data_IF_065385374500
#
_entry.id   IF_065385374500
#
_cell.length_a   1.000
_cell.length_b   1.000
_cell.length_c   1.000
_cell.angle_alpha   90.00
_cell.angle_beta   90.00
_cell.angle_gamma   90.00
#
_symmetry.space_group_name_H-M   'P 1'
#
loop_
_entity.id
_entity.type
_entity.pdbx_description
1 polymer ?
#
# COMPACT_ATOMS: atom_id res chain seq x y z
N UNK A 1 9.67 -6.92 13.32
CA UNK A 1 10.77 -5.35 13.21
C UNK A 1 11.19 -5.67 14.56
N UNK A 2 12.50 -4.76 15.28
CA UNK A 2 12.83 -4.67 16.23
C UNK A 2 12.41 -3.64 16.73
N UNK A 3 12.51 -3.27 18.30
CA UNK A 3 12.11 -1.85 18.84
C UNK A 3 12.53 -0.66 18.50
N UNK A 4 14.09 -1.12 18.42
CA UNK A 4 14.99 0.35 17.97
C UNK A 4 14.62 0.71 16.69
N UNK A 5 14.34 -0.37 15.55
CA UNK A 5 13.91 0.26 14.17
C UNK A 5 12.12 0.35 14.36
N UNK A 6 11.90 0.46 15.02
CA UNK A 6 10.11 0.95 15.66
C UNK A 6 9.91 2.30 15.85
N UNK A 7 11.22 1.94 17.05
CA UNK A 7 11.24 3.43 17.37
C UNK A 7 11.55 5.08 16.65
N UNK A 8 12.46 4.33 15.64
CA UNK A 8 13.37 5.43 14.64
C UNK A 8 12.44 5.52 13.72
N UNK A 9 11.20 4.83 13.45
CA UNK A 9 10.32 5.08 12.24
C UNK A 9 9.42 5.93 13.46
N UNK A 10 8.71 6.14 14.29
CA UNK A 10 8.33 6.45 15.21
C UNK A 10 8.64 8.42 15.33
N UNK A 11 9.91 8.46 15.17
CA UNK A 11 10.77 9.20 15.54
C UNK A 11 10.91 10.16 14.09
N UNK A 12 10.99 9.73 12.71
CA UNK A 12 11.15 9.94 11.27
C UNK A 12 10.16 10.49 11.06
N UNK A 13 8.79 10.17 11.24
CA UNK A 13 7.36 10.35 11.16
C UNK A 13 6.75 11.50 12.30
N UNK A 14 7.27 11.82 13.26
CA UNK A 14 6.99 13.02 14.07
C UNK A 14 7.78 13.91 13.49
N UNK A 15 9.00 14.16 12.77
CA UNK A 15 10.27 14.75 12.07
C UNK A 15 9.17 15.55 10.91
N UNK A 16 8.60 14.39 10.32
CA UNK A 16 8.24 14.71 9.17
C UNK A 16 6.73 15.70 9.40
N UNK A 17 5.85 15.52 10.71
CA UNK A 17 5.08 16.06 11.32
C UNK A 17 4.75 17.51 11.74
N UNK A 18 6.15 17.48 11.83
CA UNK A 18 6.62 18.94 12.62
C UNK A 18 7.23 19.90 11.05
N UNK A 19 7.94 19.52 10.80
CA UNK A 19 8.26 19.65 8.82
C UNK A 19 6.60 20.43 8.54
N UNK A 20 6.23 19.69 8.22
CA UNK A 20 4.92 19.61 7.67
C UNK A 20 3.80 21.05 8.23
N UNK A 21 3.74 20.53 9.30
CA UNK A 21 2.71 21.17 10.28
C UNK A 21 3.77 22.21 11.85
N UNK A 22 4.35 23.08 11.29
CA UNK A 22 5.00 23.67 12.49
C UNK A 22 4.38 24.28 13.36
N UNK A 23 3.16 24.67 12.86
CA UNK A 23 2.10 25.46 13.93
C UNK A 23 1.22 24.56 15.21
N UNK A 24 1.46 23.50 14.77
CA UNK A 24 0.76 22.33 15.65
C UNK A 24 1.27 21.80 16.99
N UNK A 25 1.27 22.11 18.29
CA UNK A 25 1.58 22.00 19.74
C UNK A 25 2.38 20.50 19.83
N UNK A 26 3.25 20.69 20.61
CA UNK A 26 3.95 19.14 20.72
C UNK A 26 2.52 17.97 21.45
N UNK A 27 1.99 18.15 22.48
CA UNK A 27 0.65 17.54 22.95
C UNK A 27 0.03 17.39 21.87
N UNK A 28 -0.60 17.87 21.11
CA UNK A 28 -1.76 17.35 19.83
C UNK A 28 -1.25 16.74 18.89
N UNK A 29 0.41 16.28 18.54
CA UNK A 29 0.47 15.26 17.64
C UNK A 29 0.33 14.00 18.24
N UNK A 30 -0.40 13.30 17.12
CA UNK A 30 -0.38 12.33 17.09
C UNK A 30 0.40 11.28 16.93
N UNK A 31 0.84 10.03 17.86
CA UNK A 31 1.92 9.23 17.75
C UNK A 31 1.80 8.22 16.72
N UNK A 32 2.73 8.12 15.61
CA UNK A 32 1.73 6.92 14.75
C UNK A 32 2.23 5.79 15.04
N UNK A 33 1.30 4.68 14.39
CA UNK A 33 1.36 3.73 15.06
C UNK A 33 1.63 2.40 13.86
N UNK A 34 3.08 1.74 14.58
CA UNK A 34 3.71 0.62 13.40
C UNK A 34 3.88 -0.18 13.48
N UNK A 35 3.18 -1.71 13.04
CA UNK A 35 3.43 -3.49 13.16
C UNK A 35 3.84 -3.74 12.36
N UNK A 36 4.54 -4.67 11.90
CA UNK A 36 4.85 -5.52 11.20
C UNK A 36 4.52 -7.08 11.31
N UNK A 37 3.11 -7.33 11.52
CA UNK A 37 2.55 -8.38 11.74
C UNK A 37 1.84 -8.86 10.76
N UNK A 38 1.24 -8.04 10.32
CA UNK A 38 0.09 -8.04 8.68
C UNK A 38 1.19 -7.60 7.48
N UNK A 39 1.11 -8.10 6.63
CA UNK A 39 1.10 -7.74 5.26
C UNK A 39 1.36 -6.29 4.84
N UNK A 40 0.11 -5.55 5.02
CA UNK A 40 -0.29 -3.99 5.01
C UNK A 40 0.01 -3.56 6.15
N UNK A 41 0.72 -4.03 7.36
CA UNK A 41 1.37 -3.30 8.18
C UNK A 41 2.71 -3.19 7.71
N UNK A 42 3.48 -4.62 7.55
CA UNK A 42 4.72 -3.96 7.06
C UNK A 42 5.29 -3.59 5.44
N UNK A 43 4.21 -3.26 4.62
CA UNK A 43 3.71 -2.28 3.52
C UNK A 43 4.42 -1.18 3.99
N UNK A 44 3.01 -0.81 5.03
CA UNK A 44 3.08 0.64 5.75
C UNK A 44 4.61 1.16 6.10
N UNK A 45 5.09 0.24 6.63
CA UNK A 45 6.44 0.54 7.52
C UNK A 45 7.69 0.67 6.67
N UNK A 46 7.37 0.02 5.63
CA UNK A 46 8.67 0.48 4.29
C UNK A 46 8.61 1.56 3.64
N UNK A 47 6.77 1.07 3.32
CA UNK A 47 7.05 3.03 2.17
C UNK A 47 7.15 4.08 3.24
N UNK A 48 6.45 4.62 4.35
CA UNK A 48 6.80 5.12 5.11
C UNK A 48 8.29 5.66 5.45
N UNK A 49 9.31 4.56 6.01
CA UNK A 49 10.81 4.48 6.49
C UNK A 49 11.19 5.29 4.97
N UNK A 50 10.97 4.66 3.92
CA UNK A 50 11.96 4.96 2.65
C UNK A 50 11.29 6.83 2.44
N UNK A 51 9.79 6.92 2.32
CA UNK A 51 9.63 8.46 2.14
C UNK A 51 10.25 9.15 2.80
N UNK A 52 10.37 9.14 4.54
CA UNK A 52 11.06 9.72 5.50
C UNK A 52 12.26 9.91 5.26
N UNK A 53 13.02 8.64 4.73
CA UNK A 53 14.33 8.88 4.35
C UNK A 53 14.88 9.71 3.17
N UNK A 54 13.64 10.50 2.64
CA UNK A 54 14.27 11.51 1.14
C UNK A 54 13.98 10.39 -0.22
N UNK A 55 13.44 9.16 -0.15
CA UNK A 55 12.99 8.10 -1.51
C UNK A 55 11.79 8.55 -1.91
N UNK A 56 11.22 8.58 -2.63
CA UNK A 56 10.01 8.47 -3.45
C UNK A 56 9.94 6.72 -3.05
N UNK A 57 8.57 6.87 -2.70
CA UNK A 57 8.22 5.31 -2.65
C UNK A 57 6.53 4.81 -2.47
N UNK A 58 5.80 4.47 -3.25
CA UNK A 58 4.43 4.32 -3.25
C UNK A 58 3.62 2.79 -3.23
N UNK A 59 2.68 2.69 -2.27
CA UNK A 59 1.99 1.12 -2.62
C UNK A 59 1.13 1.32 -4.03
N UNK A 60 1.71 0.38 -4.88
CA UNK A 60 0.87 0.04 -6.14
C UNK A 60 -0.23 -0.95 -5.50
N UNK A 61 -1.44 -1.27 -5.83
CA UNK A 61 -2.42 -1.60 -6.01
C UNK A 61 -3.40 -1.65 -7.20
N UNK A 62 -3.23 -3.30 -7.41
CA UNK A 62 -3.46 -3.85 -9.31
C UNK A 62 -4.83 -4.60 -8.50
N UNK A 63 -5.73 -4.35 -7.33
CA UNK A 63 -7.51 -4.91 -7.10
C UNK A 63 -8.02 -3.91 -8.08
N UNK A 64 -9.00 -5.36 -8.45
CA UNK A 64 -10.36 -4.38 -9.15
C UNK A 64 -10.82 -4.47 -7.79
N UNK A 65 -12.36 -3.59 -8.46
CA UNK A 65 -12.94 -2.79 -7.66
C UNK A 65 -14.68 -3.74 -7.78
N UNK A 66 -15.28 -3.39 -6.85
CA UNK A 66 -16.81 -4.30 -7.19
C UNK A 66 -17.52 -1.88 -6.72
N UNK A 67 -18.64 -2.45 -8.23
CA UNK A 67 -19.30 -1.58 -8.48
C UNK A 67 -20.73 -1.60 -7.66
N UNK A 68 -21.33 -1.54 -6.71
CA UNK A 68 -23.13 -1.58 -6.36
C UNK A 68 -23.73 -1.00 -7.04
N UNK A 69 -24.56 -0.81 -8.57
CA UNK A 69 -25.03 -0.07 -9.29
C UNK A 69 -26.49 -0.58 -8.33
N UNK A 70 -26.99 -1.30 -7.74
CA UNK A 70 -28.17 -1.83 -7.22
C UNK A 70 -29.10 -0.72 -6.64
N UNK A 71 -30.19 -0.25 -7.02
CA UNK A 71 -31.43 0.43 -6.45
C UNK A 71 -32.31 0.09 -5.89
N UNK A 72 -32.95 0.16 -4.91
CA UNK A 72 -33.98 -0.29 -3.97
C UNK A 72 -35.37 0.70 -4.40
N UNK A 73 -36.45 0.59 -4.80
CA UNK A 73 -37.01 0.97 -5.27
C UNK A 73 -38.77 0.48 -4.30
N UNK A 74 -40.17 1.39 -4.41
CA UNK A 74 -41.43 0.82 -3.81
C UNK A 74 -42.12 0.85 -5.07
N UNK A 75 -42.63 -0.33 -5.41
CA UNK A 75 -43.79 -0.39 -5.99
C UNK A 75 -44.90 0.51 -5.74
N UNK A 76 -45.94 0.73 -7.16
CA UNK A 76 -47.25 0.76 -6.89
C UNK A 76 -47.91 0.25 -6.29
N UNK A 77 -47.84 -1.16 -5.97
CA UNK A 77 -48.66 -1.73 -4.80
C UNK A 77 -47.24 -1.86 -3.38
N UNK A 78 -46.95 -0.78 -2.93
CA UNK A 78 -46.48 -0.82 -1.81
C UNK A 78 -45.01 -1.72 -1.48
N UNK A 79 -44.78 -2.51 -2.59
CA UNK A 79 -43.71 -3.83 -2.71
C UNK A 79 -42.13 -3.50 -2.82
N UNK A 80 -41.62 -2.96 -2.13
CA UNK A 80 -39.78 -3.01 -2.37
C UNK A 80 -39.57 -4.03 -3.19
N UNK A 81 -38.96 -3.41 -4.03
CA UNK A 81 -37.78 -4.29 -5.10
C UNK A 81 -36.51 -3.78 -5.34
N UNK A 82 -35.87 -4.47 -5.84
CA UNK A 82 -34.31 -4.11 -6.22
C UNK A 82 -34.02 -4.51 -7.80
N UNK A 83 -33.37 -3.54 -8.51
CA UNK A 83 -32.85 -3.37 -9.81
C UNK A 83 -31.68 -3.02 -9.65
N UNK A 84 -30.66 -3.32 -10.89
CA UNK A 84 -29.47 -3.17 -11.08
C UNK A 84 -28.56 -4.47 -10.47
N UNK A 85 -27.47 -4.40 -11.07
CA UNK A 85 -26.66 -5.81 -10.48
C UNK A 85 -25.00 -5.32 -9.89
N UNK A 86 -24.30 -5.82 -9.13
CA UNK A 86 -23.07 -6.19 -8.41
C UNK A 86 -22.58 -5.74 -10.10
N UNK A 87 -21.51 -4.87 -10.36
CA UNK A 87 -20.39 -5.17 -11.06
C UNK A 87 -18.77 -4.82 -10.67
N UNK A 88 -18.25 -6.17 -11.36
CA UNK A 88 -16.55 -6.17 -10.88
C UNK A 88 -15.88 -5.41 -12.54
N UNK A 89 -15.17 -4.70 -12.06
CA UNK A 89 -14.36 -4.34 -12.72
C UNK A 89 -13.02 -4.40 -12.61
N UNK A 90 -12.45 -5.33 -13.21
CA UNK A 90 -11.08 -5.94 -12.99
C UNK A 90 -10.12 -4.59 -12.69
N UNK A 91 -8.72 -4.76 -12.23
CA UNK A 91 -7.76 -4.07 -11.86
C UNK A 91 -7.09 -4.37 -13.32
N UNK A 92 -6.02 -3.23 -13.83
CA UNK A 92 -5.25 -2.61 -15.36
C UNK A 92 -4.28 -2.96 -14.99
N UNK A 93 -3.30 -3.27 -13.85
CA UNK A 93 -2.41 -3.46 -13.20
C UNK A 93 -1.86 -4.94 -13.88
N UNK A 94 -0.44 -5.50 -14.02
CA UNK A 94 0.52 -6.18 -14.03
C UNK A 94 0.54 -7.57 -13.52
N UNK A 95 -0.08 -8.71 -13.63
CA UNK A 95 0.28 -9.73 -12.95
C UNK A 95 1.38 -10.02 -11.97
N UNK A 96 1.51 -9.93 -10.97
CA UNK A 96 2.88 -10.39 -10.17
C UNK A 96 3.52 -8.93 -9.59
N UNK A 97 3.06 -7.94 -9.87
CA UNK A 97 3.40 -7.03 -9.70
C UNK A 97 3.68 -6.49 -8.04
N UNK A 98 4.72 -6.21 -7.80
CA UNK A 98 5.04 -6.13 -6.30
C UNK A 98 4.35 -4.85 -5.92
N UNK A 99 4.71 -5.12 -4.01
CA UNK A 99 3.37 -4.06 -3.49
C UNK A 99 3.89 -2.50 -3.31
N UNK A 100 5.51 -2.96 -3.43
CA UNK A 100 5.97 -1.22 -3.49
C UNK A 100 6.48 -1.26 -4.49
N UNK A 101 6.54 0.42 -4.94
CA UNK A 101 7.30 0.81 -6.15
C UNK A 101 8.14 1.82 -5.59
N UNK A 102 9.50 2.19 -5.83
CA UNK A 102 10.55 2.88 -5.40
C UNK A 102 11.43 3.69 -6.31
N UNK A 103 11.73 4.51 -6.01
CA UNK A 103 13.34 5.41 -6.80
C UNK A 103 13.88 5.64 -5.52
N UNK A 104 15.16 4.82 -5.55
CA UNK A 104 16.48 5.05 -4.50
C UNK A 104 17.21 5.46 -5.31
N UNK A 105 18.60 6.43 -4.83
CA UNK A 105 19.57 6.94 -5.92
C UNK A 105 19.40 6.76 -7.46
N UNK A 106 18.45 7.20 -7.94
CA UNK A 106 17.94 7.18 -9.18
C UNK A 106 17.68 5.77 -9.60
N UNK A 107 17.71 4.57 -9.18
CA UNK A 107 17.34 3.61 -9.53
C UNK A 107 15.80 2.96 -9.21
N UNK A 108 15.41 2.33 -10.13
CA UNK A 108 14.01 1.96 -9.76
C UNK A 108 14.20 0.44 -8.62
N UNK A 109 13.36 0.29 -7.72
CA UNK A 109 13.33 -0.85 -6.96
C UNK A 109 12.03 -1.30 -6.64
N UNK A 110 11.77 -2.24 -6.85
CA UNK A 110 10.43 -3.18 -6.48
C UNK A 110 10.62 -3.80 -5.49
N UNK A 111 9.90 -3.62 -4.66
CA UNK A 111 9.64 -4.59 -3.03
C UNK A 111 8.30 -5.63 -3.30
N UNK A 112 8.25 -6.37 -3.13
CA UNK A 112 7.78 -7.53 -2.59
C UNK A 112 7.32 -7.90 -1.04
N UNK A 113 6.32 -7.57 -0.27
CA UNK A 113 6.11 -8.07 0.73
C UNK A 113 5.65 -9.45 1.63
N UNK A 114 6.53 -10.16 2.06
CA UNK A 114 6.21 -11.64 2.46
C UNK A 114 6.12 -11.42 4.14
N UNK A 115 5.02 -12.36 4.58
CA UNK A 115 5.05 -12.35 5.51
C UNK A 115 4.78 -13.53 6.49
N UNK A 116 5.37 -14.42 7.66
CA UNK A 116 5.41 -16.44 7.78
C UNK A 116 6.01 -16.91 6.64
N UNK A 117 5.16 -17.69 6.08
CA UNK A 117 5.20 -18.64 4.90
C UNK A 117 4.61 -18.34 3.83
N UNK A 118 4.36 -17.27 3.56
CA UNK A 118 3.86 -16.58 1.95
C UNK A 118 5.46 -16.89 1.15
N UNK A 119 5.02 -17.42 -0.14
CA UNK A 119 6.27 -17.24 -0.72
C UNK A 119 5.72 -16.66 -1.73
N UNK A 120 7.01 -16.43 -3.14
CA UNK A 120 6.54 -16.55 -4.75
C UNK A 120 5.90 -16.86 -5.50
N UNK A 121 4.95 -16.55 -5.81
CA UNK A 121 4.34 -17.24 -7.11
C UNK A 121 4.62 -16.92 -8.43
N UNK A 122 4.60 -18.31 -8.98
CA UNK A 122 5.66 -17.30 -10.57
C UNK A 122 5.34 -16.41 -11.52
N UNK A 123 3.77 -16.35 -11.18
CA UNK A 123 3.57 -14.58 -11.69
C UNK A 123 5.20 -13.23 -11.37
N UNK A 124 4.93 -13.91 -9.76
CA UNK A 124 5.86 -12.61 -9.23
C UNK A 124 7.14 -12.85 -9.48
N UNK A 125 7.54 -13.99 -9.60
CA UNK A 125 9.12 -14.21 -10.27
C UNK A 125 8.83 -13.71 -11.64
N UNK A 126 8.37 -13.92 -12.58
CA UNK A 126 8.21 -13.77 -13.57
C UNK A 126 8.27 -12.27 -14.11
N UNK A 127 7.41 -11.47 -13.21
CA UNK A 127 7.90 -9.88 -12.75
C UNK A 127 8.96 -9.21 -12.61
N UNK A 128 9.89 -10.42 -11.45
CA UNK A 128 11.09 -10.07 -11.25
C UNK A 128 12.36 -10.12 -12.17
N UNK A 129 11.93 -10.95 -12.72
CA UNK A 129 13.23 -10.97 -14.34
C UNK A 129 12.93 -10.40 -14.70
N UNK A 130 11.88 -9.73 -15.38
CA UNK A 130 11.59 -8.52 -16.14
C UNK A 130 11.91 -6.81 -15.75
N UNK A 131 11.96 -6.96 -14.51
CA UNK A 131 12.50 -5.79 -13.82
C UNK A 131 13.61 -5.73 -13.93
N UNK A 132 14.69 -7.09 -13.09
CA UNK A 132 16.19 -7.01 -13.22
C UNK A 132 16.75 -7.30 -14.54
N UNK A 133 16.03 -7.71 -15.31
CA UNK A 133 16.33 -7.49 -17.00
C UNK A 133 16.11 -6.18 -17.62
N UNK A 134 15.55 -4.99 -16.84
CA UNK A 134 15.20 -3.48 -17.24
C UNK A 134 16.36 -3.22 -16.85
N UNK A 135 17.22 -3.56 -15.89
CA UNK A 135 18.12 -2.32 -14.92
C UNK A 135 17.89 -2.42 -13.40
N UNK A 136 16.53 -2.32 -12.77
CA UNK A 136 15.54 -2.44 -11.93
C UNK A 136 16.24 -3.21 -10.97
N UNK A 137 16.08 -3.41 -9.55
CA UNK A 137 16.27 -3.67 -8.22
C UNK A 137 14.69 -4.59 -8.12
N UNK A 138 15.10 -5.74 -7.66
CA UNK A 138 13.73 -6.25 -6.86
C UNK A 138 14.03 -7.15 -5.60
N UNK A 139 12.99 -6.83 -4.46
CA UNK A 139 13.39 -7.35 -2.89
C UNK A 139 12.15 -8.19 -2.58
#
# INVERSE_FOLDING_TARGET
>A
MNKQNKQRLIDLALEQSRAKYPNVPEHCRTTPTYTDKTANGLTKCIKDFLNFSGWQAERISNMGRVIDKRETYTDIIGRTRQIGSIQYIPGTGTNGTADISATIKGRSVKIEVKIGKDSQSEAQRNYQQSVERSGGIYF
#
